data_IF_822388950079
#
_entry.id   IF_822388950079
#
_cell.length_a   1.000
_cell.length_b   1.000
_cell.length_c   1.000
_cell.angle_alpha   90.00
_cell.angle_beta   90.00
_cell.angle_gamma   90.00
#
_symmetry.space_group_name_H-M   'P 1'
#
loop_
_entity.id
_entity.type
_entity.pdbx_description
1 polymer ?
#
# COMPACT_ATOMS: atom_id res chain seq x y z
N UNK A 1 20.72 35.70 -3.36
CA UNK A 1 20.48 36.15 -2.22
C UNK A 1 19.34 36.85 -2.51
N UNK A 2 18.00 36.32 -1.39
CA UNK A 2 17.71 35.84 -0.66
C UNK A 2 16.11 35.25 -0.98
N UNK A 3 15.27 34.19 0.35
CA UNK A 3 14.34 33.44 -0.09
C UNK A 3 13.17 33.98 0.27
N UNK A 4 12.38 33.43 -0.78
CA UNK A 4 11.12 33.40 -0.32
C UNK A 4 10.38 32.16 0.44
N UNK A 5 10.29 32.68 1.88
CA UNK A 5 9.91 31.33 2.95
C UNK A 5 8.35 32.33 3.45
N UNK A 6 7.57 31.36 2.52
CA UNK A 6 5.90 31.45 3.26
C UNK A 6 5.03 30.97 2.75
N UNK A 7 4.62 29.52 3.00
CA UNK A 7 3.23 28.81 3.23
C UNK A 7 2.66 29.59 4.64
N UNK A 8 1.89 30.63 3.97
CA UNK A 8 0.83 31.14 5.28
C UNK A 8 0.01 30.55 4.98
N UNK A 9 -0.83 29.39 5.92
CA UNK A 9 -1.30 29.07 5.82
C UNK A 9 -2.30 29.55 6.66
N UNK A 10 -3.13 30.59 6.57
CA UNK A 10 -4.15 31.61 7.21
C UNK A 10 -4.72 30.54 8.19
N UNK A 11 -4.87 31.05 9.49
CA UNK A 11 -5.85 30.40 10.18
C UNK A 11 -7.36 30.72 9.84
N UNK A 12 -8.56 29.57 9.98
CA UNK A 12 -9.88 29.81 9.18
C UNK A 12 -10.10 31.10 10.33
N UNK A 13 -10.81 32.29 10.05
CA UNK A 13 -11.63 32.90 10.49
C UNK A 13 -13.12 32.57 10.96
N UNK A 14 -13.21 31.12 11.17
CA UNK A 14 -14.30 30.33 11.89
C UNK A 14 -14.05 30.14 13.82
N UNK A 15 -12.80 31.02 13.91
CA UNK A 15 -12.06 30.51 15.51
C UNK A 15 -12.39 31.74 16.05
N UNK A 16 -12.67 32.91 15.36
CA UNK A 16 -12.84 34.13 16.23
C UNK A 16 -14.38 34.63 16.47
N UNK A 17 -15.43 33.53 16.05
CA UNK A 17 -16.87 33.93 16.08
C UNK A 17 -17.82 33.03 17.46
N UNK A 18 -18.10 34.00 18.21
CA UNK A 18 -19.40 33.68 19.11
C UNK A 18 -20.52 32.37 18.86
N UNK A 19 -21.05 31.56 19.60
CA UNK A 19 -21.34 30.27 18.88
C UNK A 19 -23.23 30.55 18.69
N UNK A 20 -23.48 31.45 17.04
CA UNK A 20 -25.12 30.80 17.22
C UNK A 20 -25.81 30.00 17.41
N UNK A 21 -26.72 29.64 18.90
CA UNK A 21 -27.50 28.46 19.30
C UNK A 21 -28.68 27.95 18.19
N UNK A 22 -28.76 29.13 16.80
CA UNK A 22 -29.79 28.11 16.01
C UNK A 22 -30.12 27.42 15.31
N UNK A 23 -28.76 27.29 14.35
CA UNK A 23 -28.89 26.13 13.67
C UNK A 23 -27.81 24.79 13.96
N UNK A 24 -28.35 23.44 13.31
CA UNK A 24 -27.86 22.30 14.18
C UNK A 24 -25.94 22.23 14.39
N UNK A 25 -26.17 21.33 15.48
CA UNK A 25 -24.66 21.15 16.04
C UNK A 25 -23.73 21.02 15.05
N UNK A 26 -22.95 21.67 14.61
CA UNK A 26 -21.84 21.33 13.78
C UNK A 26 -20.20 21.68 14.89
N UNK A 27 -19.91 20.35 15.28
CA UNK A 27 -19.01 20.42 16.72
C UNK A 27 -17.85 20.94 15.94
N UNK A 28 -16.92 21.66 16.69
CA UNK A 28 -15.49 22.58 16.06
C UNK A 28 -14.62 21.22 15.67
N UNK A 29 -14.95 20.11 16.10
CA UNK A 29 -14.07 18.74 15.90
C UNK A 29 -14.51 18.29 14.32
N UNK A 30 -16.26 18.32 14.31
CA UNK A 30 -16.14 18.31 12.57
C UNK A 30 -15.90 19.37 11.59
N UNK A 31 -15.89 20.28 11.90
CA UNK A 31 -15.17 21.50 10.92
C UNK A 31 -13.93 21.41 10.59
N UNK A 32 -13.20 20.77 11.67
CA UNK A 32 -11.53 20.76 11.96
C UNK A 32 -11.54 19.39 10.59
N UNK A 33 -12.08 18.54 11.34
CA UNK A 33 -11.71 17.18 10.03
C UNK A 33 -12.28 17.59 9.11
N UNK A 34 -13.24 18.08 8.31
CA UNK A 34 -13.77 18.96 7.14
C UNK A 34 -12.29 19.88 6.39
N UNK A 35 -11.92 20.66 7.21
CA UNK A 35 -10.77 21.26 7.02
C UNK A 35 -9.54 20.80 6.87
N UNK A 36 -9.51 19.69 7.36
CA UNK A 36 -8.42 18.89 7.40
C UNK A 36 -8.58 17.99 6.22
N UNK A 37 -9.72 17.88 5.43
CA UNK A 37 -10.13 17.02 4.60
C UNK A 37 -10.30 17.68 3.49
N UNK A 38 -9.82 19.15 3.56
CA UNK A 38 -9.43 20.03 2.47
C UNK A 38 -8.15 20.26 2.20
N UNK A 39 -7.62 20.30 3.00
CA UNK A 39 -6.01 20.15 2.81
C UNK A 39 -5.45 18.92 2.13
N UNK A 40 -4.76 19.32 0.95
CA UNK A 40 -4.20 18.12 0.28
C UNK A 40 -2.60 17.97 1.03
N UNK A 41 -2.88 17.01 1.92
CA UNK A 41 -2.03 16.50 2.55
C UNK A 41 -1.43 15.51 1.85
N UNK A 42 0.20 14.82 1.21
CA UNK A 42 0.85 14.49 0.32
C UNK A 42 0.27 12.53 0.90
N UNK A 43 -0.40 11.66 0.38
CA UNK A 43 -0.68 10.34 1.25
C UNK A 43 0.81 10.37 1.90
N UNK A 44 1.58 9.20 3.22
CA UNK A 44 1.94 8.78 3.65
C UNK A 44 2.56 8.13 2.61
N UNK A 45 4.18 8.10 2.71
CA UNK A 45 5.02 7.69 1.37
C UNK A 45 4.49 5.72 1.11
N UNK A 46 4.24 5.23 2.06
CA UNK A 46 3.82 3.06 1.58
C UNK A 46 3.06 3.33 1.19
N UNK A 47 1.79 4.63 0.74
CA UNK A 47 0.41 4.12 0.95
C UNK A 47 0.68 5.17 -0.93
N UNK A 48 1.76 5.56 -1.09
CA UNK A 48 1.84 6.12 -2.49
C UNK A 48 2.48 5.25 -3.39
N UNK A 49 3.71 4.22 -2.14
CA UNK A 49 4.26 3.32 -3.04
C UNK A 49 3.74 2.35 -3.31
N UNK A 50 2.36 1.64 -3.11
CA UNK A 50 1.04 0.56 -3.14
C UNK A 50 0.59 1.35 -4.03
N UNK A 51 -0.10 2.55 -4.29
CA UNK A 51 -0.46 3.07 -5.35
C UNK A 51 0.23 3.49 -6.72
N UNK A 52 1.18 3.77 -6.55
CA UNK A 52 2.59 3.23 -7.98
C UNK A 52 2.91 2.21 -8.16
N UNK A 53 2.56 0.72 -7.48
CA UNK A 53 2.88 -0.43 -7.80
C UNK A 53 1.78 -1.60 -8.33
N UNK A 54 0.53 -0.59 -7.46
CA UNK A 54 -0.45 -1.30 -8.73
C UNK A 54 -1.29 -0.34 -9.94
N UNK A 55 -0.82 0.94 -10.07
CA UNK A 55 -1.09 1.06 -11.49
C UNK A 55 0.15 0.55 -12.19
N UNK A 56 1.50 0.50 -11.60
CA UNK A 56 2.03 -0.46 -12.88
C UNK A 56 1.98 -1.46 -13.10
N UNK A 57 1.16 -2.34 -11.92
CA UNK A 57 0.58 -3.89 -12.37
C UNK A 57 -0.70 -3.90 -13.15
N UNK A 58 -1.42 -2.95 -12.89
CA UNK A 58 -2.97 -2.84 -13.92
C UNK A 58 -2.29 -2.58 -15.27
N UNK A 59 -1.90 -1.04 -15.17
CA UNK A 59 -1.98 -0.52 -16.57
C UNK A 59 -0.93 -1.01 -17.43
N UNK A 60 0.41 -1.46 -17.12
CA UNK A 60 1.56 -1.92 -17.53
C UNK A 60 1.88 -3.53 -17.69
N UNK A 61 1.39 -3.87 -17.00
CA UNK A 61 1.53 -5.37 -16.84
C UNK A 61 0.15 -6.35 -16.67
N UNK A 62 -1.13 -5.42 -17.04
CA UNK A 62 -2.41 -6.27 -17.42
C UNK A 62 -3.18 -6.81 -16.05
N UNK A 63 -2.45 -6.64 -15.18
CA UNK A 63 -3.22 -7.38 -13.57
C UNK A 63 -4.15 -7.01 -13.23
N UNK A 64 -5.04 -8.09 -12.61
CA UNK A 64 -6.12 -7.61 -11.81
C UNK A 64 -6.11 -7.50 -10.87
N UNK A 65 -6.38 -6.24 -9.93
CA UNK A 65 -6.10 -6.26 -8.79
C UNK A 65 -7.50 -6.96 -7.95
N UNK A 66 -7.25 -7.78 -7.01
CA UNK A 66 -8.12 -8.00 -6.23
C UNK A 66 -8.43 -7.63 -4.67
N UNK A 67 -7.15 -7.49 -4.07
CA UNK A 67 -7.32 -7.04 -2.57
C UNK A 67 -6.00 -5.57 -2.74
N UNK A 68 -6.35 -5.05 -2.19
CA UNK A 68 -5.29 -4.33 -1.44
C UNK A 68 -5.48 -4.09 0.45
N UNK A 69 -3.98 -3.92 0.92
CA UNK A 69 -3.59 -4.01 2.17
C UNK A 69 -4.47 -5.41 3.25
N UNK A 70 -4.41 -5.99 2.36
CA UNK A 70 -5.19 -7.54 3.05
C UNK A 70 -4.52 -8.21 4.02
N UNK A 71 -5.54 -7.62 5.58
CA UNK A 71 -5.04 -8.36 6.39
C UNK A 71 -5.98 -10.01 6.63
N UNK A 72 -5.53 -10.77 7.62
CA UNK A 72 -5.68 -12.00 8.04
C UNK A 72 -6.93 -11.64 8.95
N UNK A 73 -8.43 -12.23 8.74
CA UNK A 73 -9.19 -11.79 9.12
C UNK A 73 -9.88 -12.75 10.87
N UNK A 74 -8.35 -13.49 10.86
CA UNK A 74 -7.97 -14.24 12.58
C UNK A 74 -7.96 -13.53 13.48
N UNK A 75 -6.76 -13.06 12.99
CA UNK A 75 -5.44 -12.09 14.32
C UNK A 75 -5.18 -11.04 13.84
N UNK A 76 -4.94 -10.37 12.48
CA UNK A 76 -4.56 -9.34 11.61
C UNK A 76 -3.33 -9.15 12.00
N UNK A 77 -2.58 -10.21 11.87
CA UNK A 77 -0.87 -10.12 12.45
C UNK A 77 -0.35 -10.55 10.98
N UNK A 78 -1.11 -11.63 10.01
CA UNK A 78 -0.56 -11.76 8.52
C UNK A 78 -1.29 -10.68 7.57
N UNK A 79 -0.56 -9.97 6.94
CA UNK A 79 -0.50 -8.83 5.80
C UNK A 79 -0.11 -9.03 4.70
N UNK A 80 -1.10 -8.92 3.29
CA UNK A 80 -0.39 -8.70 2.20
C UNK A 80 -0.75 -7.53 1.38
N UNK A 81 0.13 -7.04 0.91
CA UNK A 81 0.19 -5.05 0.14
C UNK A 81 -0.84 -5.61 -0.73
N UNK A 82 -0.51 -6.21 -1.93
CA UNK A 82 -1.78 -6.34 -2.97
C UNK A 82 -1.77 -7.72 -3.23
N UNK A 83 -3.10 -7.96 -3.46
CA UNK A 83 -3.32 -9.11 -3.97
C UNK A 83 -4.16 -9.17 -5.92
N UNK A 84 -3.03 -9.62 -6.71
CA UNK A 84 -3.48 -9.49 -8.21
C UNK A 84 -3.24 -11.49 -8.93
N UNK A 85 -4.17 -11.35 -9.88
CA UNK A 85 -4.58 -12.03 -11.15
C UNK A 85 -3.84 -11.52 -12.40
N UNK A 86 -2.62 -12.76 -12.64
CA UNK A 86 -2.21 -12.44 -13.91
C UNK A 86 -2.39 -13.70 -14.84
N UNK A 87 -3.80 -13.25 -15.48
CA UNK A 87 -4.72 -14.84 -16.35
C UNK A 87 -5.59 -15.47 -15.07
N UNK A 88 -4.80 -16.50 -15.12
CA UNK A 88 -5.62 -17.66 -13.51
C UNK A 88 -4.58 -17.74 -12.76
N UNK A 89 -3.30 -17.10 -12.80
CA UNK A 89 -2.41 -17.28 -11.53
C UNK A 89 -2.95 -16.29 -10.76
N UNK A 90 -3.17 -16.70 -9.09
CA UNK A 90 -3.16 -15.68 -8.66
C UNK A 90 -1.75 -15.18 -7.60
N UNK A 91 -1.75 -13.90 -7.60
CA UNK A 91 -0.35 -13.61 -7.46
C UNK A 91 -0.31 -13.00 -6.17
N UNK A 92 0.57 -12.81 -5.26
CA UNK A 92 1.11 -12.36 -3.77
C UNK A 92 2.06 -11.51 -3.69
N UNK A 93 1.74 -9.95 -3.95
CA UNK A 93 2.82 -8.58 -4.40
C UNK A 93 3.34 -8.42 -3.19
N UNK A 94 4.63 -8.10 -2.68
CA UNK A 94 5.03 -7.14 -1.33
C UNK A 94 5.94 -5.73 -2.06
N UNK A 95 5.20 -4.54 -1.79
CA UNK A 95 6.10 -3.46 -2.34
C UNK A 95 6.63 -2.96 -1.08
N UNK A 96 8.04 -2.40 -1.66
CA UNK A 96 9.13 -1.60 -1.15
C UNK A 96 9.23 -0.49 -1.41
N UNK A 97 8.71 0.56 -0.82
CA UNK A 97 8.84 1.82 -0.66
C UNK A 97 10.48 2.21 -0.40
N UNK A 98 11.39 3.03 -1.20
CA UNK A 98 12.84 3.41 -0.43
C UNK A 98 12.79 4.71 -0.80
N UNK A 99 13.83 5.30 -0.05
CA UNK A 99 14.70 6.76 -0.58
C UNK A 99 15.43 5.93 -1.41
N UNK A 100 15.93 7.15 -2.30
CA UNK A 100 16.68 6.65 -3.62
C UNK A 100 18.61 6.71 -2.99
N UNK A 101 19.50 5.75 -3.23
CA UNK A 101 20.16 5.68 -2.91
C UNK A 101 20.64 4.68 -1.17
N UNK A 102 19.49 3.96 -0.96
CA UNK A 102 19.23 3.28 -0.47
C UNK A 102 20.61 2.05 -0.23
N UNK A 103 21.33 1.47 0.32
CA UNK A 103 22.40 0.92 -0.02
C UNK A 103 22.29 -0.69 -0.35
N UNK A 104 20.71 -0.86 0.37
CA UNK A 104 20.05 -2.29 0.55
C UNK A 104 18.92 -2.26 -0.79
N UNK A 105 19.21 -3.31 -1.98
CA UNK A 105 17.80 -3.85 -2.53
C UNK A 105 16.53 -4.04 -1.86
N UNK A 106 15.52 -3.59 -2.68
CA UNK A 106 14.16 -4.21 -1.69
C UNK A 106 14.16 -5.38 -1.64
N UNK A 107 14.16 -5.76 -3.01
CA UNK A 107 14.03 -7.45 -3.13
C UNK A 107 15.05 -8.46 -2.55
N UNK A 108 15.98 -8.08 -2.07
CA UNK A 108 17.34 -9.05 -1.06
C UNK A 108 16.66 -8.90 0.26
N UNK A 109 15.92 -7.72 0.96
CA UNK A 109 15.33 -7.53 1.67
C UNK A 109 14.48 -8.35 2.27
N UNK A 110 13.37 -8.39 1.19
CA UNK A 110 11.87 -9.21 1.05
C UNK A 110 12.85 -10.67 1.39
N UNK A 111 13.51 -11.10 0.81
CA UNK A 111 13.70 -12.26 0.48
C UNK A 111 14.50 -12.98 1.66
N UNK A 112 15.23 -12.42 2.65
CA UNK A 112 15.29 -12.30 3.91
C UNK A 112 14.73 -13.61 4.89
N UNK A 113 15.20 -14.68 5.39
CA UNK A 113 14.65 -15.74 6.09
C UNK A 113 12.95 -15.90 7.04
N UNK A 114 13.68 -14.49 7.60
CA UNK A 114 12.13 -14.30 8.37
C UNK A 114 11.31 -13.49 7.81
N UNK A 115 11.45 -12.52 6.98
CA UNK A 115 10.49 -12.13 6.08
C UNK A 115 9.52 -13.55 4.95
N UNK A 116 10.79 -13.97 4.45
CA UNK A 116 10.26 -14.83 3.94
C UNK A 116 8.85 -15.67 4.34
N UNK A 117 9.04 -16.17 6.00
CA UNK A 117 8.25 -16.79 6.26
C UNK A 117 7.02 -15.99 6.59
N UNK A 118 6.98 -15.07 7.11
CA UNK A 118 5.88 -14.45 7.31
C UNK A 118 4.91 -14.39 6.00
N UNK A 119 5.84 -13.86 4.86
CA UNK A 119 4.81 -14.32 3.21
C UNK A 119 4.30 -15.18 3.15
N UNK A 120 5.15 -15.86 3.68
CA UNK A 120 4.46 -17.20 3.29
C UNK A 120 3.43 -17.26 4.04
N UNK A 121 3.43 -17.26 5.07
CA UNK A 121 2.46 -17.51 6.32
C UNK A 121 1.21 -16.55 5.79
N UNK A 122 1.02 -15.42 5.39
CA UNK A 122 0.24 -14.55 5.00
C UNK A 122 -0.42 -15.14 3.79
N UNK A 123 0.39 -15.39 2.50
CA UNK A 123 -0.27 -16.40 1.26
C UNK A 123 -1.24 -17.63 1.71
N UNK A 124 -0.46 -17.94 3.15
CA UNK A 124 -1.38 -19.06 3.09
C UNK A 124 -2.68 -19.06 4.13
N UNK A 125 -2.90 -18.09 4.77
CA UNK A 125 -3.79 -17.15 5.94
C UNK A 125 -5.13 -16.74 3.81
N UNK A 126 -4.50 -15.93 3.50
CA UNK A 126 -5.10 -15.46 2.02
C UNK A 126 -6.24 -16.78 1.56
N UNK A 127 -5.40 -17.66 1.70
CA UNK A 127 -6.04 -19.07 0.48
C UNK A 127 -7.15 -20.03 1.56
N UNK A 128 -6.52 -19.82 2.81
CA UNK A 128 -7.76 -20.25 3.50
C UNK A 128 -9.05 -19.50 3.34
N UNK A 129 -8.82 -18.40 3.76
CA UNK A 129 -9.79 -17.50 3.52
C UNK A 129 -10.39 -17.61 2.69
N UNK A 130 -10.07 -17.94 1.59
CA UNK A 130 -10.81 -18.17 -0.12
C UNK A 130 -11.70 -19.45 0.12
N UNK A 131 -11.22 -20.17 1.11
CA UNK A 131 -12.24 -21.84 1.41
C UNK A 131 -12.31 -22.43 0.08
N UNK A 132 -12.71 -23.69 -0.39
CA UNK A 132 -12.40 -24.77 -1.04
C UNK A 132 -12.59 -24.34 -2.68
N UNK A 133 -14.02 -23.38 -3.06
CA UNK A 133 -14.51 -23.19 -3.97
C UNK A 133 -13.95 -22.54 -4.78
N UNK A 134 -12.70 -21.26 -4.03
CA UNK A 134 -12.35 -20.33 -4.40
C UNK A 134 -10.48 -20.45 -4.62
N UNK A 135 -10.23 -21.54 -4.31
CA UNK A 135 -8.83 -21.86 -4.31
C UNK A 135 -8.40 -22.02 -6.16
N UNK A 136 -7.30 -20.89 -5.69
CA UNK A 136 -6.69 -20.79 -7.26
C UNK A 136 -5.92 -22.28 -8.10
N UNK A 137 -5.83 -22.47 -8.99
CA UNK A 137 -4.92 -23.52 -9.50
C UNK A 137 -3.48 -23.55 -9.73
N UNK A 138 -2.87 -21.82 -9.34
CA UNK A 138 -1.55 -21.61 -9.24
C UNK A 138 -1.45 -19.99 -8.58
N UNK A 139 -0.19 -20.35 -7.80
CA UNK A 139 -0.18 -19.10 -7.15
C UNK A 139 1.38 -18.63 -7.43
N UNK A 140 1.63 -17.31 -6.99
CA UNK A 140 3.16 -17.04 -7.04
C UNK A 140 3.39 -15.88 -6.43
N UNK A 141 4.61 -15.42 -5.89
CA UNK A 141 4.96 -14.21 -5.23
C UNK A 141 5.95 -13.29 -6.10
N UNK A 142 5.69 -11.98 -6.18
CA UNK A 142 5.95 -10.79 -6.80
C UNK A 142 6.34 -9.81 -6.05
N UNK A 143 7.20 -9.14 -6.21
CA UNK A 143 7.92 -7.76 -5.29
C UNK A 143 7.94 -6.73 -6.36
N UNK A 144 7.14 -5.64 -5.48
CA UNK A 144 7.30 -3.73 -6.24
C UNK A 144 8.12 -3.29 -5.50
N UNK A 145 9.53 -3.03 -6.31
CA UNK A 145 10.31 -1.60 -5.60
C UNK A 145 10.08 -0.13 -6.02
N UNK A 146 9.79 0.78 -5.11
CA UNK A 146 9.46 1.84 -5.06
C UNK A 146 10.34 2.93 -4.94
N UNK A 147 11.13 3.29 -5.54
CA UNK A 147 12.07 4.18 -5.27
C UNK A 147 11.24 5.84 -5.33
N UNK A 148 11.74 6.39 -4.53
CA UNK A 148 11.87 8.00 -3.86
C UNK A 148 12.38 9.05 -3.85
N UNK A 149 12.84 10.50 -4.42
CA UNK A 149 13.75 11.43 -4.37
C UNK A 149 12.94 12.44 -3.59
N UNK A 150 13.08 13.02 -2.94
CA UNK A 150 12.42 14.45 -2.26
C UNK A 150 11.41 13.98 -1.92
N UNK A 151 10.63 12.53 -1.29
CA UNK A 151 9.19 12.63 -1.28
C UNK A 151 8.43 12.14 -2.40
N UNK A 152 8.72 12.65 -3.67
CA UNK A 152 8.33 12.28 -5.13
C UNK A 152 8.97 11.22 -5.61
N UNK A 153 7.84 10.27 -6.27
CA UNK A 153 8.27 8.48 -7.10
C UNK A 153 9.43 8.83 -8.29
N UNK A 154 10.17 8.21 -8.02
CA UNK A 154 11.35 8.37 -8.88
C UNK A 154 11.29 7.18 -10.03
N UNK A 155 11.05 6.00 -9.47
CA UNK A 155 11.32 4.60 -10.06
C UNK A 155 10.57 3.40 -10.10
N UNK A 156 9.94 2.88 -10.62
CA UNK A 156 9.07 1.59 -10.19
C UNK A 156 9.43 0.42 -10.53
N UNK A 157 10.00 -0.49 -9.86
CA UNK A 157 10.46 -1.67 -10.66
C UNK A 157 9.80 -3.36 -9.78
N UNK A 158 9.39 -3.78 -10.95
CA UNK A 158 8.86 -5.52 -10.42
C UNK A 158 9.57 -6.11 -10.74
N UNK A 159 9.88 -7.19 -9.83
CA UNK A 159 9.97 -8.67 -9.78
C UNK A 159 9.58 -9.50 -9.48
N UNK A 160 9.24 -10.38 -11.24
CA UNK A 160 8.70 -11.39 -10.83
C UNK A 160 9.08 -12.74 -10.10
N UNK A 161 8.20 -13.87 -9.70
CA UNK A 161 8.60 -15.23 -9.23
C UNK A 161 9.51 -14.82 -8.14
N UNK A 162 9.38 -14.25 -6.97
CA UNK A 162 9.84 -13.77 -5.96
C UNK A 162 10.02 -15.32 -5.29
N UNK A 163 11.35 -15.95 -4.53
CA UNK A 163 11.42 -17.15 -4.23
C UNK A 163 10.89 -17.46 -2.92
N UNK A 164 9.12 -17.38 -3.16
CA UNK A 164 9.10 -17.62 -1.52
C UNK A 164 8.07 -18.94 -1.46
N UNK A 165 7.98 -19.48 -2.48
CA UNK A 165 7.68 -20.61 -2.53
C UNK A 165 8.57 -21.55 -2.83
N UNK A 166 8.25 -23.09 -2.97
CA UNK A 166 9.74 -23.88 -3.20
C UNK A 166 8.98 -24.07 -4.88
N UNK A 167 9.84 -24.19 -5.79
CA UNK A 167 9.49 -24.46 -6.99
C UNK A 167 8.84 -25.28 -7.75
N UNK A 168 7.56 -25.53 -8.16
CA UNK A 168 6.28 -26.51 -8.36
C UNK A 168 5.71 -26.50 -7.45
N UNK A 169 5.68 -25.29 -6.25
CA UNK A 169 4.35 -25.45 -5.55
C UNK A 169 2.89 -25.37 -6.24
N UNK A 170 2.58 -26.27 -6.40
CA UNK A 170 0.81 -26.03 -6.60
C UNK A 170 -0.07 -26.36 -5.79
N UNK A 171 -1.23 -25.45 -5.44
CA UNK A 171 -1.95 -25.58 -4.69
C UNK A 171 -2.98 -26.20 -4.96
N UNK A 172 -2.93 -27.81 -4.52
CA UNK A 172 -3.26 -28.68 -4.42
C UNK A 172 -4.62 -28.50 -3.70
#
# INVERSE_FOLDING_TARGET
>A
MRKRTGFGAGRPSFWDGKVDKTRGKQTKMTLLMDWLRGLRVPLPLWQQGERAAGRLLSREKGYRIVARNWRSPDDRRDEIDLVCLDGEILVFVEVKTRFCGARVRGYLAAMRGRKRRALRRAAFAYLRALGAAGRPRAVRFDVVEVETVWGRLAAVRHFPNAPVFRRGSRVA
#
